data_IF_274006369919
#
_entry.id   IF_274006369919
#
_cell.length_a   1.000
_cell.length_b   1.000
_cell.length_c   1.000
_cell.angle_alpha   90.00
_cell.angle_beta   90.00
_cell.angle_gamma   90.00
#
_symmetry.space_group_name_H-M   'P 1'
#
loop_
_entity.id
_entity.type
_entity.pdbx_description
1 polymer ?
#
# COMPACT_ATOMS: atom_id res chain seq x y z
N UNK A 1 -24.80 8.83 18.86
CA UNK A 1 -23.86 8.14 17.71
C UNK A 1 -23.98 9.21 16.62
N UNK A 2 -23.06 10.50 16.48
CA UNK A 2 -23.11 11.63 15.36
C UNK A 2 -22.71 10.47 14.18
N UNK A 3 -23.99 11.21 13.23
CA UNK A 3 -23.84 10.86 11.94
C UNK A 3 -23.01 11.23 11.11
N UNK A 4 -21.49 11.69 11.88
CA UNK A 4 -19.87 11.91 11.49
C UNK A 4 -19.24 10.52 11.31
N UNK A 5 -19.51 9.95 12.39
CA UNK A 5 -19.05 8.30 12.80
C UNK A 5 -18.97 7.37 11.51
N UNK A 6 -20.35 7.79 10.81
CA UNK A 6 -20.78 6.66 10.12
C UNK A 6 -20.10 6.99 8.46
N UNK A 7 -19.96 8.21 8.36
CA UNK A 7 -19.28 8.71 7.12
C UNK A 7 -17.53 8.06 7.26
N UNK A 8 -17.13 8.07 7.76
CA UNK A 8 -15.39 7.57 7.97
C UNK A 8 -15.67 6.09 8.07
N UNK A 9 -16.43 5.37 7.91
CA UNK A 9 -16.46 3.78 7.78
C UNK A 9 -16.77 3.29 6.19
N UNK A 10 -17.20 4.29 5.64
CA UNK A 10 -17.23 3.92 3.93
C UNK A 10 -16.20 4.77 3.14
N UNK A 11 -15.62 5.07 3.38
CA UNK A 11 -14.43 5.54 2.66
C UNK A 11 -13.28 4.60 2.07
N UNK A 12 -13.56 3.59 0.90
CA UNK A 12 -12.94 2.27 0.70
C UNK A 12 -12.14 3.93 -0.06
N UNK A 13 -10.64 3.98 0.28
CA UNK A 13 -9.45 4.67 -0.86
C UNK A 13 -9.47 3.54 -2.07
N UNK A 14 -9.59 3.90 -3.09
CA UNK A 14 -9.31 2.98 -4.61
C UNK A 14 -7.81 3.34 -4.66
N UNK A 15 -7.36 1.89 -4.57
CA UNK A 15 -5.75 2.55 -5.05
C UNK A 15 -5.16 2.75 -6.25
N UNK A 16 -4.17 3.58 -5.81
CA UNK A 16 -3.81 4.31 -7.17
C UNK A 16 -3.59 3.72 -8.22
N UNK A 17 -3.73 4.69 -9.53
CA UNK A 17 -3.45 3.70 -10.37
C UNK A 17 -2.23 3.43 -10.78
N UNK A 18 -1.49 2.61 -11.41
CA UNK A 18 0.34 2.29 -11.41
C UNK A 18 0.70 3.21 -12.14
N UNK A 19 -0.15 3.50 -13.58
CA UNK A 19 0.95 4.46 -14.10
C UNK A 19 0.48 5.43 -13.64
N UNK A 20 -0.33 6.19 -12.98
CA UNK A 20 -0.07 7.32 -12.17
C UNK A 20 0.19 7.65 -10.60
N UNK A 21 1.16 6.60 -10.33
CA UNK A 21 2.02 6.66 -9.04
C UNK A 21 2.99 7.47 -9.15
N UNK A 22 3.19 9.07 -8.02
CA UNK A 22 4.21 9.61 -7.63
C UNK A 22 5.75 8.67 -7.45
N UNK A 23 6.73 8.59 -8.37
CA UNK A 23 7.27 7.08 -7.90
C UNK A 23 8.58 7.79 -6.49
N UNK A 24 8.72 9.43 -6.77
CA UNK A 24 9.79 9.79 -6.09
C UNK A 24 11.12 9.01 -6.43
N UNK A 25 12.01 8.62 -5.14
CA UNK A 25 12.99 7.83 -5.09
C UNK A 25 13.07 6.28 -5.76
N UNK A 26 11.94 5.71 -5.77
CA UNK A 26 11.34 4.80 -5.96
C UNK A 26 11.39 3.64 -7.36
N UNK A 27 12.07 4.86 -8.49
CA UNK A 27 11.74 4.24 -9.43
C UNK A 27 12.10 2.95 -10.12
N UNK A 28 13.09 2.64 -9.86
CA UNK A 28 13.06 1.07 -10.03
C UNK A 28 12.49 0.25 -9.53
N UNK A 29 12.08 0.11 -8.42
CA UNK A 29 10.92 -0.83 -7.41
C UNK A 29 9.35 -0.83 -8.68
N UNK A 30 9.03 0.55 -8.67
CA UNK A 30 7.87 0.79 -9.52
C UNK A 30 8.19 0.73 -10.87
N UNK A 31 9.16 0.12 -11.63
CA UNK A 31 9.56 -0.34 -13.24
C UNK A 31 9.06 -1.53 -13.09
N UNK A 32 9.92 -2.10 -12.28
CA UNK A 32 9.19 -4.04 -11.53
C UNK A 32 8.28 -3.96 -11.69
N UNK A 33 7.26 -3.38 -10.73
CA UNK A 33 5.78 -3.75 -10.84
C UNK A 33 5.00 -3.61 -12.21
N UNK A 34 5.45 -2.60 -12.66
CA UNK A 34 4.71 -1.97 -14.00
C UNK A 34 5.16 -3.64 -15.06
N UNK A 35 6.09 -3.87 -14.70
CA UNK A 35 6.42 -5.11 -15.94
C UNK A 35 6.05 -6.52 -15.30
N UNK A 36 5.59 -6.97 -14.03
CA UNK A 36 4.76 -8.18 -13.28
C UNK A 36 3.66 -7.60 -13.58
N UNK A 37 2.88 -6.31 -13.68
CA UNK A 37 2.39 -6.29 -14.18
C UNK A 37 1.42 -6.48 -15.47
N UNK A 38 2.29 -6.51 -16.12
CA UNK A 38 2.68 -7.14 -17.96
C UNK A 38 2.92 -8.00 -18.33
N UNK A 39 2.73 -8.92 -17.03
CA UNK A 39 3.23 -10.44 -17.30
C UNK A 39 4.92 -11.24 -17.15
N UNK A 40 5.89 -9.93 -16.75
CA UNK A 40 7.05 -10.40 -17.27
C UNK A 40 7.51 -11.09 -15.50
N UNK A 41 8.33 -11.98 -15.50
CA UNK A 41 8.16 -12.45 -14.55
C UNK A 41 9.84 -12.18 -13.70
N UNK A 42 9.84 -11.42 -12.17
CA UNK A 42 11.12 -11.12 -11.92
C UNK A 42 12.11 -12.32 -11.63
N UNK A 43 13.48 -12.05 -11.49
CA UNK A 43 14.37 -13.05 -11.27
C UNK A 43 14.23 -13.65 -9.91
N UNK A 44 14.38 -14.93 -9.95
CA UNK A 44 13.82 -16.05 -9.15
C UNK A 44 12.58 -16.13 -8.91
N UNK A 45 11.63 -15.47 -9.92
CA UNK A 45 10.20 -15.25 -9.40
C UNK A 45 9.65 -14.69 -8.77
N UNK A 46 10.59 -13.54 -7.28
CA UNK A 46 10.51 -12.96 -6.01
C UNK A 46 10.88 -11.64 -6.22
N UNK A 47 9.42 -10.95 -5.58
CA UNK A 47 9.89 -9.46 -5.45
C UNK A 47 9.78 -8.92 -4.54
N UNK A 48 10.58 -8.75 -3.33
CA UNK A 48 10.33 -7.93 -2.12
C UNK A 48 10.43 -6.63 -1.62
N UNK A 49 9.44 -5.79 -1.42
CA UNK A 49 9.42 -4.31 -1.63
C UNK A 49 9.84 -4.11 0.07
N UNK A 50 10.43 -3.68 0.93
CA UNK A 50 10.35 -3.09 2.30
C UNK A 50 10.83 -1.82 3.03
N UNK A 51 10.75 -1.16 3.56
CA UNK A 51 10.61 -0.11 4.38
C UNK A 51 10.27 0.33 5.57
N UNK A 52 10.30 1.67 5.74
CA UNK A 52 9.44 1.79 7.16
C UNK A 52 7.72 1.88 7.01
N UNK A 53 7.21 2.44 7.99
CA UNK A 53 5.85 3.53 7.93
C UNK A 53 5.50 4.42 6.83
N UNK A 54 4.71 4.63 6.19
CA UNK A 54 4.27 5.62 5.27
C UNK A 54 5.20 5.68 3.66
N UNK A 55 6.37 4.56 3.41
CA UNK A 55 7.24 4.47 2.23
C UNK A 55 6.33 3.66 1.22
N UNK A 56 4.73 3.40 1.31
CA UNK A 56 4.50 3.20 0.13
C UNK A 56 3.68 1.71 0.00
N UNK A 57 4.27 0.94 0.63
CA UNK A 57 4.25 -0.50 0.66
C UNK A 57 3.37 -1.05 0.12
N UNK A 58 1.99 -0.56 1.58
CA UNK A 58 0.87 -1.05 0.69
C UNK A 58 0.23 -0.50 -0.41
N UNK A 59 0.19 0.11 -0.58
CA UNK A 59 0.04 1.11 -1.89
C UNK A 59 0.26 0.79 -2.99
N UNK A 60 1.79 0.21 -3.24
CA UNK A 60 2.26 -0.41 -4.36
C UNK A 60 1.64 -1.74 -5.21
N UNK A 61 1.89 -2.71 -3.59
CA UNK A 61 0.79 -4.28 -3.48
C UNK A 61 -0.69 -3.57 -3.92
N UNK A 62 -1.03 -2.97 -3.74
CA UNK A 62 -2.91 -2.74 -4.06
C UNK A 62 -2.74 -1.73 -5.47
N UNK A 63 -1.82 -1.18 -6.29
CA UNK A 63 -1.63 -0.53 -7.53
C UNK A 63 -1.60 -1.56 -8.46
N UNK A 64 -0.27 -2.64 -7.77
CA UNK A 64 -0.34 -3.48 -8.58
C UNK A 64 -1.00 -4.71 -8.85
N UNK A 65 -2.39 -5.05 -8.06
CA UNK A 65 -3.24 -5.82 -7.22
C UNK A 65 -4.21 -5.17 -8.41
N UNK A 66 -4.57 -4.12 -8.35
CA UNK A 66 -5.91 -3.31 -9.39
C UNK A 66 -5.20 -3.29 -10.97
N UNK A 67 -4.01 -3.47 -11.33
CA UNK A 67 -3.83 -3.12 -12.71
C UNK A 67 -3.97 -4.62 -13.47
N UNK A 68 -3.43 -5.74 -12.33
CA UNK A 68 -3.60 -6.38 -12.54
C UNK A 68 -5.42 -7.33 -12.90
N UNK A 69 -5.80 -6.86 -12.20
CA UNK A 69 -7.35 -7.14 -12.32
C UNK A 69 -7.75 -7.08 -13.42
N UNK A 70 -7.56 -5.47 -13.49
CA UNK A 70 -7.79 -4.33 -15.05
C UNK A 70 -7.53 -5.45 -16.24
N UNK A 71 -6.31 -6.20 -16.22
CA UNK A 71 -5.97 -6.95 -17.04
C UNK A 71 -6.44 -8.39 -17.24
N UNK A 72 -7.78 -8.73 -16.26
CA UNK A 72 -8.22 -9.84 -16.31
C UNK A 72 -7.09 -11.07 -16.17
N UNK A 73 -6.40 -10.88 -15.21
CA UNK A 73 -5.47 -11.79 -14.49
C UNK A 73 -5.39 -11.82 -13.61
N UNK A 74 -6.02 -13.04 -12.79
CA UNK A 74 -5.86 -13.61 -11.19
C UNK A 74 -4.73 -13.84 -10.90
N UNK A 75 -5.47 -13.50 -9.39
CA UNK A 75 -3.79 -13.59 -8.71
C UNK A 75 -4.59 -13.85 -7.28
N UNK A 76 -3.63 -13.90 -6.03
CA UNK A 76 -3.85 -13.69 -4.64
C UNK A 76 -3.52 -12.54 -4.03
N UNK A 77 -4.30 -11.82 -3.56
CA UNK A 77 -3.52 -10.75 -2.78
C UNK A 77 -3.82 -11.27 -0.81
N UNK A 78 -2.85 -11.22 -0.01
CA UNK A 78 -3.05 -11.24 1.69
C UNK A 78 -2.51 -10.29 2.14
N UNK A 79 -3.07 -9.53 3.11
CA UNK A 79 -3.32 -8.17 3.87
C UNK A 79 -2.83 -9.26 5.28
N UNK A 80 -1.66 -8.83 5.82
CA UNK A 80 -1.24 -9.68 7.68
C UNK A 80 -1.33 -7.97 8.03
N UNK A 81 -1.83 -9.08 9.38
CA UNK A 81 -1.99 -7.90 11.06
C UNK A 81 -1.09 -8.64 11.44
N UNK A 82 -0.91 -8.13 12.54
CA UNK A 82 -0.20 -7.98 14.15
C UNK A 82 -0.62 -9.50 14.52
N UNK A 83 -1.71 -9.30 14.42
CA UNK A 83 -2.75 -10.48 15.42
C UNK A 83 -2.44 -11.81 14.26
N UNK A 84 -1.83 -12.00 12.92
CA UNK A 84 -1.62 -13.06 12.31
C UNK A 84 -0.55 -14.05 12.93
N UNK A 85 0.33 -13.15 13.67
CA UNK A 85 2.02 -13.83 13.98
C UNK A 85 1.40 -15.26 14.67
N UNK A 86 0.31 -15.34 15.69
CA UNK A 86 0.04 -16.09 16.20
C UNK A 86 -1.01 -17.00 15.67
N UNK A 87 -1.26 -16.91 14.87
CA UNK A 87 -1.96 -18.30 14.27
C UNK A 87 -1.65 -19.55 14.22
N UNK A 88 -2.11 -20.48 14.90
CA UNK A 88 -1.68 -21.85 14.57
C UNK A 88 -2.09 -23.01 13.44
N UNK A 89 -2.66 -21.94 12.24
CA UNK A 89 -3.21 -23.14 11.30
C UNK A 89 -3.77 -21.44 10.22
N UNK A 90 -3.26 -22.00 9.40
CA UNK A 90 -3.66 -21.21 7.88
C UNK A 90 -5.24 -21.32 7.62
N UNK A 91 -5.71 -20.05 7.48
CA UNK A 91 -6.96 -19.49 6.79
C UNK A 91 -7.30 -20.01 5.54
N UNK A 92 -8.61 -20.40 5.62
CA UNK A 92 -8.77 -20.89 3.99
C UNK A 92 -8.39 -20.39 2.60
N UNK A 93 -8.17 -18.68 2.85
CA UNK A 93 -8.03 -18.06 1.93
C UNK A 93 -6.41 -18.01 1.49
N UNK A 94 -6.04 -18.18 2.38
CA UNK A 94 -4.44 -18.64 2.71
C UNK A 94 -3.66 -20.17 2.20
N UNK A 95 -4.73 -20.86 2.79
CA UNK A 95 -4.40 -22.12 1.58
C UNK A 95 -4.72 -22.23 0.79
N UNK A 96 -6.02 -21.61 0.08
CA UNK A 96 -6.09 -21.56 -1.27
C UNK A 96 -5.19 -20.77 -1.74
N UNK A 97 -4.70 -19.95 -1.50
CA UNK A 97 -3.13 -18.82 -2.45
C UNK A 97 -2.49 -19.82 -2.27
N UNK A 98 -1.78 -20.28 -1.28
CA UNK A 98 -0.46 -21.25 -1.51
C UNK A 98 -0.96 -22.19 -2.16
N UNK A 99 -1.73 -22.53 -2.47
CA UNK A 99 -1.76 -23.83 -3.21
C UNK A 99 -1.72 -23.53 -4.83
N UNK A 100 -2.42 -22.56 -5.52
CA UNK A 100 -2.44 -21.36 -6.41
C UNK A 100 -1.27 -21.45 -7.06
N UNK A 101 -0.44 -22.56 -7.36
CA UNK A 101 1.00 -22.25 -7.63
C UNK A 101 1.43 -21.57 -9.15
N UNK A 102 -0.10 -21.53 -9.91
CA UNK A 102 -0.06 -21.34 -11.39
C UNK A 102 -0.17 -19.56 -11.25
N UNK A 103 -0.76 -19.04 -10.05
CA UNK A 103 -1.23 -18.06 -9.83
C UNK A 103 -0.07 -16.87 -8.88
N UNK A 104 -0.23 -15.29 -9.54
CA UNK A 104 0.88 -14.61 -8.88
C UNK A 104 0.10 -14.54 -7.49
N UNK A 105 1.31 -14.39 -5.79
CA UNK A 105 0.50 -13.88 -5.07
C UNK A 105 1.05 -12.77 -4.25
N UNK A 106 0.50 -12.01 -3.92
CA UNK A 106 0.87 -10.60 -3.46
C UNK A 106 0.66 -10.74 -2.06
N UNK A 107 1.88 -10.49 -1.02
CA UNK A 107 1.59 -10.62 0.55
C UNK A 107 2.17 -9.02 0.87
N UNK A 108 0.61 -8.43 1.75
CA UNK A 108 1.09 -7.09 2.18
C UNK A 108 1.73 -7.91 3.93
N UNK A 109 2.55 -6.88 4.32
CA UNK A 109 3.36 -6.94 6.04
C UNK A 109 3.62 -8.07 6.26
N UNK A 110 4.67 -8.78 5.49
CA UNK A 110 5.27 -10.17 5.92
C UNK A 110 5.73 -10.62 6.88
N UNK A 111 6.31 -9.52 7.77
CA UNK A 111 6.66 -9.06 8.90
C UNK A 111 5.67 -9.93 10.07
N UNK A 112 4.44 -10.17 9.46
CA UNK A 112 3.54 -10.30 10.38
C UNK A 112 2.97 -12.08 10.60
N UNK A 113 3.78 -12.53 8.94
CA UNK A 113 3.57 -13.94 9.01
C UNK A 113 3.79 -15.21 10.05
N UNK A 114 2.57 -15.78 10.47
CA UNK A 114 2.92 -16.64 11.47
C UNK A 114 4.05 -17.69 11.27
N UNK A 115 4.71 -19.09 12.24
CA UNK A 115 5.10 -19.59 11.81
C UNK A 115 4.27 -21.02 10.49
N UNK A 116 3.86 -20.87 10.69
CA UNK A 116 2.86 -21.86 9.63
C UNK A 116 2.82 -21.61 8.79
N UNK A 117 2.45 -20.06 8.15
CA UNK A 117 2.30 -19.24 7.25
C UNK A 117 4.13 -19.06 6.45
N UNK A 118 5.03 -19.49 7.55
CA UNK A 118 6.46 -19.52 6.46
C UNK A 118 6.83 -20.17 6.77
N UNK A 119 6.34 -21.45 6.99
CA UNK A 119 6.45 -23.05 6.80
C UNK A 119 6.22 -23.19 5.42
N UNK A 120 4.80 -22.77 5.43
CA UNK A 120 4.01 -22.96 3.92
C UNK A 120 4.74 -22.70 2.58
N UNK A 121 5.12 -21.25 3.10
CA UNK A 121 5.72 -19.80 1.87
C UNK A 121 6.90 -20.54 1.66
N UNK A 122 7.61 -20.67 2.44
CA UNK A 122 8.80 -21.77 2.05
C UNK A 122 9.03 -23.01 1.36
N UNK A 123 7.25 -24.15 1.80
CA UNK A 123 7.05 -25.02 0.46
C UNK A 123 7.22 -24.69 -0.47
N UNK A 124 6.06 -23.51 -0.92
CA UNK A 124 5.80 -23.17 -2.25
C UNK A 124 7.02 -22.66 -2.83
N UNK A 125 7.81 -21.99 -2.49
CA UNK A 125 9.01 -21.47 -3.28
C UNK A 125 10.39 -22.44 -3.24
N UNK A 126 10.19 -23.45 -2.70
CA UNK A 126 11.07 -24.77 -2.91
C UNK A 126 10.20 -25.80 -4.02
N UNK A 127 9.18 -26.27 -3.81
CA UNK A 127 8.15 -27.45 -4.23
C UNK A 127 7.47 -26.82 -5.76
N UNK A 128 8.21 -25.67 -5.96
CA UNK A 128 7.42 -25.46 -7.35
C UNK A 128 7.93 -24.10 -7.55
N UNK A 129 9.43 -24.64 -8.18
CA UNK A 129 10.51 -23.15 -9.03
C UNK A 129 10.39 -22.60 -10.24
N UNK A 130 8.91 -22.97 -10.94
CA UNK A 130 8.21 -22.49 -11.78
C UNK A 130 6.86 -21.53 -11.71
N UNK A 131 6.55 -21.74 -10.14
CA UNK A 131 5.58 -20.72 -9.97
C UNK A 131 5.28 -19.79 -10.10
N UNK A 132 4.27 -18.75 -10.47
CA UNK A 132 4.04 -17.59 -10.72
C UNK A 132 4.51 -16.79 -9.67
N UNK A 133 4.67 -15.52 -9.58
CA UNK A 133 5.50 -14.76 -8.88
C UNK A 133 5.18 -14.24 -7.79
N UNK A 134 5.68 -14.43 -6.56
CA UNK A 134 5.38 -13.95 -5.16
C UNK A 134 6.02 -12.53 -5.31
N UNK A 135 5.16 -11.33 -4.38
CA UNK A 135 5.28 -10.35 -4.51
C UNK A 135 5.22 -9.94 -3.21
N UNK A 136 5.75 -9.79 -2.31
CA UNK A 136 5.81 -8.84 -0.74
C UNK A 136 6.45 -7.60 -0.19
N UNK A 137 5.21 -7.70 0.34
CA UNK A 137 5.96 -5.86 1.03
C UNK A 137 6.48 -6.42 2.76
N UNK A 138 7.17 -5.89 3.38
CA UNK A 138 7.56 -5.57 4.86
C UNK A 138 8.24 -4.53 5.48
N UNK A 139 7.50 -4.20 6.42
CA UNK A 139 8.44 -3.07 7.33
C UNK A 139 9.88 -3.35 7.81
N UNK A 140 10.33 -5.07 7.86
CA UNK A 140 12.06 -4.82 7.76
C UNK A 140 12.45 -5.18 6.12
N UNK A 141 13.45 -4.99 6.28
CA UNK A 141 14.67 -5.79 5.66
C UNK A 141 14.46 -7.25 5.66
N UNK A 142 15.23 -8.43 4.99
CA UNK A 142 15.03 -10.07 4.98
C UNK A 142 15.88 -10.01 6.00
N UNK A 143 17.05 -9.23 6.62
CA UNK A 143 18.27 -9.46 7.38
C UNK A 143 17.81 -9.35 8.53
N UNK A 144 16.76 -8.49 8.80
CA UNK A 144 16.01 -7.80 10.16
C UNK A 144 14.99 -8.87 10.50
N UNK A 145 14.61 -9.28 9.61
CA UNK A 145 13.36 -10.26 9.75
C UNK A 145 13.59 -11.52 10.51
N UNK A 146 15.19 -11.28 10.58
CA UNK A 146 15.75 -12.81 11.81
C UNK A 146 15.29 -12.38 12.99
N UNK A 147 15.17 -10.82 13.48
CA UNK A 147 14.97 -10.10 14.96
C UNK A 147 13.72 -10.84 15.37
N UNK A 148 12.83 -10.55 14.43
CA UNK A 148 11.18 -11.09 14.69
C UNK A 148 10.93 -12.71 14.19
N UNK A 149 12.28 -13.87 14.39
CA UNK A 149 11.81 -14.56 14.77
C UNK A 149 11.65 -15.48 13.42
N UNK A 150 11.76 -15.36 12.18
CA UNK A 150 11.94 -15.81 10.90
C UNK A 150 12.53 -16.69 10.38
N UNK A 151 12.10 -17.66 9.81
CA UNK A 151 13.06 -18.75 9.53
C UNK A 151 14.69 -18.08 8.41
N UNK A 152 15.51 -18.55 8.72
CA UNK A 152 16.94 -18.13 7.99
C UNK A 152 16.62 -18.45 6.12
N UNK A 153 16.13 -19.95 6.47
CA UNK A 153 15.83 -20.52 5.04
C UNK A 153 14.99 -20.02 4.07
N UNK A 154 13.57 -19.40 5.08
CA UNK A 154 12.78 -18.67 3.84
C UNK A 154 13.25 -16.83 3.91
N UNK A 155 14.07 -16.59 4.47
CA UNK A 155 14.66 -15.23 4.58
C UNK A 155 15.76 -15.17 3.12
N UNK A 156 16.33 -16.86 3.24
CA UNK A 156 17.66 -16.60 1.98
C UNK A 156 16.98 -16.92 0.78
N UNK A 157 15.55 -17.37 0.67
CA UNK A 157 15.33 -17.61 -0.57
C UNK A 157 14.31 -16.33 -0.59
N UNK A 158 13.99 -15.79 -0.01
CA UNK A 158 13.15 -13.97 -0.37
C UNK A 158 14.45 -13.06 -1.03
N UNK A 159 15.48 -13.26 -0.43
CA UNK A 159 16.53 -11.81 -0.97
C UNK A 159 17.37 -12.70 -1.95
N UNK A 160 16.96 -13.92 -2.65
CA UNK A 160 17.74 -14.47 -3.70
C UNK A 160 16.71 -14.29 -4.94
N UNK A 161 15.73 -13.53 -4.73
CA UNK A 161 14.88 -12.29 -5.99
C UNK A 161 15.18 -10.98 -5.79
N UNK A 162 14.61 -10.35 -6.61
CA UNK A 162 14.85 -8.78 -5.86
C UNK A 162 14.27 -8.23 -4.86
N UNK A 163 14.86 -7.43 -4.24
CA UNK A 163 14.92 -6.85 -2.95
C UNK A 163 15.10 -5.35 -3.12
N UNK A 164 13.88 -4.55 -2.96
CA UNK A 164 14.08 -2.76 -3.13
C UNK A 164 13.61 -2.18 -1.38
N UNK A 165 14.70 -1.55 -1.24
CA UNK A 165 14.24 -0.52 0.00
C UNK A 165 12.64 0.67 -0.80
N UNK A 166 12.00 1.11 -0.03
CA UNK A 166 10.99 2.00 -0.14
C UNK A 166 11.15 3.26 0.65
N UNK A 167 11.89 4.43 -0.37
CA UNK A 167 12.03 5.56 0.70
C UNK A 167 10.16 6.35 0.44
N UNK A 168 9.50 6.91 1.75
CA UNK A 168 8.84 7.75 1.72
C UNK A 168 8.87 9.18 0.78
N UNK A 169 8.15 9.13 0.42
CA UNK A 169 8.08 10.42 -0.21
C UNK A 169 8.37 11.93 0.26
N UNK A 170 9.73 12.67 -0.41
CA UNK A 170 9.48 13.74 -0.19
C UNK A 170 8.59 14.93 -0.11
N UNK A 171 8.93 16.00 0.31
CA UNK A 171 7.25 17.21 0.83
C UNK A 171 6.88 17.14 -0.96
N UNK A 172 7.81 17.80 -1.81
CA UNK A 172 7.20 18.39 -3.22
C UNK A 172 6.88 16.93 -4.08
N UNK A 173 6.97 15.83 -3.38
CA UNK A 173 6.61 14.39 -4.38
C UNK A 173 4.98 14.16 -3.08
N UNK A 174 4.74 14.70 -2.19
CA UNK A 174 3.42 14.68 -1.20
C UNK A 174 2.79 15.86 -1.71
N UNK A 175 3.23 16.71 -1.75
CA UNK A 175 2.51 18.07 -2.50
C UNK A 175 1.86 17.32 -3.80
N UNK A 176 2.47 16.98 -4.80
CA UNK A 176 2.07 16.62 -6.17
C UNK A 176 0.84 15.63 -5.68
N UNK A 177 1.35 14.46 -5.25
CA UNK A 177 -0.02 13.40 -4.66
C UNK A 177 -1.25 14.22 -4.35
N UNK A 178 -1.19 15.30 -3.15
CA UNK A 178 -1.87 15.73 -2.61
C UNK A 178 -3.21 16.70 -4.01
N UNK A 179 -2.08 17.62 -4.96
CA UNK A 179 -2.59 18.07 -5.66
C UNK A 179 -3.78 17.08 -7.02
N UNK A 180 -2.97 16.40 -7.23
CA UNK A 180 -3.43 15.14 -7.78
C UNK A 180 -5.13 14.69 -7.39
N UNK A 181 -4.74 14.38 -6.24
CA UNK A 181 -6.32 13.83 -5.45
C UNK A 181 -6.76 14.86 -5.43
N UNK A 182 -6.81 16.32 -5.13
CA UNK A 182 -7.55 17.39 -5.24
C UNK A 182 -8.29 17.60 -6.74
N UNK A 183 -7.36 16.91 -7.60
CA UNK A 183 -7.77 17.28 -9.28
C UNK A 183 -8.75 16.72 -8.75
N UNK A 184 -8.61 14.65 -8.74
CA UNK A 184 -9.31 13.79 -9.09
C UNK A 184 -10.64 14.10 -8.15
N UNK A 185 -10.87 14.86 -7.15
CA UNK A 185 -11.95 15.19 -6.63
C UNK A 185 -12.95 16.57 -6.92
N UNK A 186 -12.35 17.41 -8.09
CA UNK A 186 -12.67 18.63 -8.54
C UNK A 186 -12.81 20.02 -8.09
N UNK A 187 -11.53 19.80 -7.21
CA UNK A 187 -11.19 21.00 -6.79
C UNK A 187 -10.53 22.04 -7.85
N UNK A 188 -9.58 21.35 -8.61
CA UNK A 188 -9.17 22.48 -9.35
C UNK A 188 -8.79 21.45 -10.96
N UNK A 189 -8.79 22.46 -11.56
CA UNK A 189 -8.81 21.80 -13.32
C UNK A 189 -8.06 21.04 -13.85
N UNK A 190 -6.55 21.73 -13.15
CA UNK A 190 -5.57 21.03 -13.46
C UNK A 190 -4.49 21.60 -12.10
N UNK A 191 -3.94 20.49 -12.21
CA UNK A 191 -2.42 19.53 -11.26
C UNK A 191 -1.66 20.64 -10.88
N UNK A 192 -1.50 21.60 -11.68
CA UNK A 192 -0.41 22.82 -11.34
C UNK A 192 -1.01 24.23 -10.96
N UNK A 193 -2.72 24.20 -10.48
CA UNK A 193 -2.91 25.09 -10.01
C UNK A 193 -2.83 25.42 -8.73
N UNK A 194 -2.55 26.28 -8.31
CA UNK A 194 -1.98 27.04 -7.01
C UNK A 194 -3.32 27.45 -5.74
N UNK A 195 -4.38 27.26 -5.88
CA UNK A 195 -5.18 27.74 -5.71
C UNK A 195 -5.25 27.11 -4.23
N UNK A 196 -5.33 25.77 -3.94
CA UNK A 196 -5.47 25.39 -2.83
C UNK A 196 -4.06 24.92 -1.78
N UNK A 197 -2.45 25.28 -2.76
CA UNK A 197 -1.09 25.26 -1.61
C UNK A 197 -1.47 25.58 -0.24
N UNK A 198 -2.07 26.42 -0.06
CA UNK A 198 -1.91 26.88 1.10
C UNK A 198 -2.47 25.66 2.54
N UNK A 199 -3.66 25.17 1.34
CA UNK A 199 -4.55 24.20 2.20
C UNK A 199 -3.21 22.57 2.42
N UNK A 200 -2.50 22.80 1.73
CA UNK A 200 -1.72 21.35 1.49
C UNK A 200 -0.56 21.62 2.24
N UNK A 201 -0.19 22.77 2.29
CA UNK A 201 1.25 23.15 2.68
C UNK A 201 1.25 23.09 4.32
N UNK A 202 -0.53 23.62 4.77
CA UNK A 202 -0.84 23.10 6.27
C UNK A 202 -0.92 21.79 6.66
N UNK A 203 -1.63 20.85 5.61
CA UNK A 203 -1.65 19.46 6.06
C UNK A 203 -0.02 18.99 6.56
N UNK A 204 0.80 19.30 5.53
CA UNK A 204 1.86 18.73 5.67
C UNK A 204 2.83 19.03 6.52
N UNK A 205 2.75 20.57 7.29
CA UNK A 205 3.46 21.18 8.64
C UNK A 205 2.77 20.66 9.55
N UNK A 206 1.49 20.67 9.68
CA UNK A 206 0.31 20.36 10.67
C UNK A 206 -0.15 18.82 11.22
N UNK A 207 -0.27 18.05 9.94
CA UNK A 207 -0.68 17.05 10.34
C UNK A 207 0.26 15.52 9.68
N UNK A 208 -0.02 14.62 10.70
CA UNK A 208 0.48 13.32 10.79
C UNK A 208 1.18 13.25 8.73
N UNK A 209 2.43 12.90 8.55
CA UNK A 209 2.75 13.05 7.27
C UNK A 209 2.51 11.20 6.69
N UNK A 210 1.31 11.08 6.65
CA UNK A 210 0.81 9.78 6.34
C UNK A 210 0.03 9.49 5.21
N UNK A 211 0.03 9.32 3.71
CA UNK A 211 -0.02 9.92 2.92
C UNK A 211 -1.47 9.31 2.76
N UNK A 212 -1.44 8.41 2.72
CA UNK A 212 -3.04 7.77 2.76
C UNK A 212 -3.71 8.36 3.44
N UNK A 213 -3.30 8.85 4.82
CA UNK A 213 -4.53 9.20 6.00
C UNK A 213 -4.73 10.84 5.24
N UNK A 214 -3.49 11.36 4.78
CA UNK A 214 -3.46 13.21 3.78
C UNK A 214 -4.92 12.76 2.95
N UNK A 215 -4.95 11.80 2.15
CA UNK A 215 -5.70 12.06 1.26
C UNK A 215 -7.24 11.60 1.71
N UNK A 216 -6.83 10.17 2.71
CA UNK A 216 -8.58 9.96 3.07
C UNK A 216 -9.00 11.53 3.80
N UNK A 217 -7.92 12.33 4.32
CA UNK A 217 -9.16 13.93 5.23
C UNK A 217 -9.64 14.57 3.65
N UNK A 218 -8.54 14.89 2.92
CA UNK A 218 -9.09 15.48 1.86
C UNK A 218 -10.34 14.95 1.12
N UNK A 219 -10.33 13.81 1.25
CA UNK A 219 -11.88 13.10 0.58
C UNK A 219 -13.10 14.09 1.19
N UNK A 220 -12.71 13.43 2.89
CA UNK A 220 -13.91 13.91 4.31
C UNK A 220 -14.06 15.38 3.85
N UNK A 221 -12.99 15.90 3.79
CA UNK A 221 -13.06 17.74 3.31
C UNK A 221 -14.08 18.39 2.04
N UNK A 222 -13.45 16.75 1.20
CA UNK A 222 -14.54 17.15 0.14
C UNK A 222 -16.10 16.98 -0.10
N UNK A 223 -16.34 15.70 0.54
CA UNK A 223 -17.96 15.39 1.44
C UNK A 223 -18.29 16.53 2.33
N UNK A 224 -17.73 16.75 3.22
CA UNK A 224 -18.06 17.84 4.36
C UNK A 224 -18.21 19.24 3.65
N UNK A 225 -17.29 19.67 2.50
CA UNK A 225 -17.97 20.84 1.68
C UNK A 225 -19.07 20.88 0.53
N UNK A 226 -19.44 19.73 0.12
CA UNK A 226 -20.76 19.14 -0.20
C UNK A 226 -22.07 19.15 0.39
N UNK A 227 -21.65 18.47 1.98
CA UNK A 227 -23.09 18.44 2.44
C UNK A 227 -23.43 19.55 3.06
N UNK A 228 -22.40 19.99 3.33
CA UNK A 228 -22.61 21.74 4.15
C UNK A 228 -22.83 22.72 2.76
N UNK A 229 -22.91 22.88 2.17
CA UNK A 229 -22.74 23.90 0.96
C UNK A 229 -21.73 24.91 1.39
N UNK A 230 -20.28 24.28 2.22
CA UNK A 230 -19.43 25.38 2.36
C UNK A 230 -18.20 25.47 1.27
N UNK A 231 -17.56 26.38 1.21
CA UNK A 231 -16.08 26.40 0.49
C UNK A 231 -15.09 25.58 1.04
N UNK A 232 -14.02 24.77 0.50
CA UNK A 232 -12.97 24.38 1.20
C UNK A 232 -12.18 25.07 1.63
N UNK A 233 -12.11 24.67 3.00
CA UNK A 233 -10.69 26.05 3.60
C UNK A 233 -9.92 25.71 5.14
N UNK A 234 -9.52 26.26 5.53
CA UNK A 234 -8.38 25.56 6.53
C UNK A 234 -9.09 25.08 7.72
N UNK A 235 -10.32 26.34 8.13
CA UNK A 235 -11.13 26.09 9.13
C UNK A 235 -12.08 24.77 9.07
N UNK A 236 -12.76 24.70 7.96
CA UNK A 236 -12.98 23.31 7.63
C UNK A 236 -12.40 21.68 7.76
N UNK A 237 -10.78 22.12 7.18
CA UNK A 237 -9.82 20.85 7.04
C UNK A 237 -9.67 20.87 8.64
N UNK A 238 -9.37 21.56 9.36
CA UNK A 238 -9.15 21.34 10.98
C UNK A 238 -10.88 20.41 11.62
N UNK A 239 -11.77 21.07 11.14
CA UNK A 239 -13.01 20.39 11.68
C UNK A 239 -13.21 19.02 11.29
N UNK A 240 -12.70 18.73 9.98
CA UNK A 240 -12.97 17.21 9.82
C UNK A 240 -11.64 16.81 10.11
N UNK A 241 -10.34 17.10 10.24
CA UNK A 241 -9.39 16.86 11.14
C UNK A 241 -9.42 16.20 12.42
N UNK A 242 -10.05 16.70 12.88
CA UNK A 242 -10.29 16.83 14.68
C UNK A 242 -11.39 15.72 14.88
N UNK A 243 -12.05 15.19 13.53
CA UNK A 243 -12.90 13.65 13.56
C UNK A 243 -12.31 12.51 12.78
N UNK A 244 -11.36 12.89 12.23
CA UNK A 244 -10.20 11.78 12.24
C UNK A 244 -9.60 10.83 12.75
N UNK A 245 -9.87 9.97 13.72
CA UNK A 245 -8.94 9.41 14.98
C UNK A 245 -8.01 8.72 14.11
N UNK A 246 -7.13 9.29 15.14
CA UNK A 246 -5.08 8.89 14.61
C UNK A 246 -5.08 7.41 15.01
N UNK A 247 -5.75 6.62 14.16
CA UNK A 247 -5.57 5.12 14.20
C UNK A 247 -4.58 4.06 13.63
N UNK A 248 -3.19 4.23 13.90
CA UNK A 248 -2.44 4.06 12.38
C UNK A 248 -2.84 2.40 12.21
#
# INVERSE_FOLDING_TARGET
VSDQQLILGLIEESPPALERVVVGENAEAWAWLNRLADGERPPEGRLLLWGGPASGKTAALQALSRRMGEQSQDHHLITLAAATQTQQALTPSQREALASVDLPLLIDNLEHASQVLQQALFARLVGAPSAAPLVASSGQSPQSLGALGFREDLRTRLAQGLVYPLVPLGESDQLRVLRQKAQALGWMARPDDTQFDGIFLYMLQRMPRHLGWLCGVLQAVNQAALQQKRPISVPLLRSVAEGFSTTP
#
